data_IF_446674699597
#
_entry.id   IF_446674699597
#
_cell.length_a   1.000
_cell.length_b   1.000
_cell.length_c   1.000
_cell.angle_alpha   90.00
_cell.angle_beta   90.00
_cell.angle_gamma   90.00
#
_symmetry.space_group_name_H-M   'P 1'
#
loop_
_entity.id
_entity.type
_entity.pdbx_description
1 polymer ?
#
# COMPACT_ATOMS: atom_id res chain seq x y z
N UNK A 1 -10.89 14.94 -12.81
CA UNK A 1 -11.44 13.13 -13.49
C UNK A 1 -11.34 12.72 -11.86
N UNK A 2 -10.70 12.82 -10.82
CA UNK A 2 -11.08 12.23 -9.84
C UNK A 2 -11.80 13.14 -8.82
N UNK A 3 -12.34 14.39 -9.58
CA UNK A 3 -13.13 14.94 -8.45
C UNK A 3 -14.54 14.41 -7.63
N UNK A 4 -14.63 14.67 -6.15
CA UNK A 4 -15.51 13.55 -5.79
C UNK A 4 -15.36 12.49 -5.27
N UNK A 5 -13.95 11.67 -5.66
CA UNK A 5 -13.20 10.56 -5.07
C UNK A 5 -12.55 11.01 -4.14
N UNK A 6 -13.21 10.39 -2.67
CA UNK A 6 -12.31 9.92 -1.53
C UNK A 6 -11.12 8.38 -1.70
N UNK A 7 -10.21 8.93 -1.63
CA UNK A 7 -9.08 8.22 -1.79
C UNK A 7 -8.42 7.64 -0.35
N UNK A 8 -8.07 6.63 -0.14
CA UNK A 8 -7.26 6.28 1.22
C UNK A 8 -6.11 5.27 0.84
N UNK A 9 -4.97 5.83 1.25
CA UNK A 9 -3.52 5.48 0.61
C UNK A 9 -2.78 4.84 1.80
N UNK A 10 -2.73 3.36 2.57
CA UNK A 10 -1.51 3.19 3.43
C UNK A 10 -0.25 3.55 3.55
N UNK A 11 0.33 3.96 4.48
CA UNK A 11 2.09 4.18 4.03
C UNK A 11 1.95 5.48 3.44
N UNK A 12 1.66 6.36 3.16
CA UNK A 12 1.67 7.49 2.46
C UNK A 12 3.12 8.59 2.59
N UNK A 13 3.52 8.19 3.76
CA UNK A 13 4.71 9.23 3.94
C UNK A 13 5.61 9.55 3.16
N UNK A 14 6.12 8.52 2.60
CA UNK A 14 7.50 8.60 1.62
C UNK A 14 6.98 7.55 0.48
N UNK A 15 7.72 7.62 -0.34
CA UNK A 15 8.24 6.48 -1.73
C UNK A 15 7.08 6.36 -2.64
N UNK A 16 6.26 4.83 -3.07
CA UNK A 16 5.34 4.61 -3.49
C UNK A 16 3.97 5.53 -3.00
N UNK A 17 4.05 5.09 -1.98
CA UNK A 17 2.62 5.60 -1.41
C UNK A 17 2.48 7.14 -1.03
N UNK A 18 3.99 7.74 -0.95
CA UNK A 18 3.51 9.63 -1.19
C UNK A 18 3.47 10.00 -2.48
N UNK A 19 4.02 9.34 -3.62
CA UNK A 19 3.89 9.42 -5.10
C UNK A 19 2.62 9.28 -5.46
N UNK A 20 1.86 7.98 -5.05
CA UNK A 20 0.70 7.93 -5.28
C UNK A 20 -0.60 8.93 -4.95
N UNK A 21 -0.08 9.22 -3.27
CA UNK A 21 -1.30 10.25 -2.63
C UNK A 21 -1.30 11.76 -3.45
N UNK A 22 0.23 11.84 -3.99
CA UNK A 22 0.21 12.85 -4.41
C UNK A 22 -0.23 12.86 -5.87
N UNK A 23 -0.41 12.31 -6.50
CA UNK A 23 -0.79 11.99 -7.65
C UNK A 23 -2.21 11.90 -8.22
N UNK A 24 -2.61 11.30 -7.13
CA UNK A 24 -4.51 10.81 -6.89
C UNK A 24 -4.88 12.24 -6.22
N UNK A 25 -4.05 13.31 -5.61
CA UNK A 25 -4.46 14.45 -5.26
C UNK A 25 -4.69 15.28 -5.99
N UNK A 26 -4.05 15.63 -7.24
CA UNK A 26 -3.62 16.52 -8.37
C UNK A 26 -4.39 16.34 -9.46
N UNK A 27 -5.16 14.72 -9.55
CA UNK A 27 -6.15 14.10 -10.10
C UNK A 27 -7.52 14.78 -9.50
N UNK A 28 -7.76 15.44 -8.46
CA UNK A 28 -8.71 15.99 -8.27
C UNK A 28 -9.34 15.30 -6.89
N UNK A 29 -8.52 14.23 -6.72
CA UNK A 29 -9.55 13.44 -5.52
C UNK A 29 -9.02 13.89 -3.94
N UNK A 30 -10.33 13.80 -2.78
CA UNK A 30 -9.85 14.18 -1.78
C UNK A 30 -8.89 12.98 -1.00
N UNK A 31 -7.32 12.88 -0.56
CA UNK A 31 -7.14 12.02 -0.11
C UNK A 31 -6.43 12.28 1.47
N UNK A 32 -6.64 10.72 1.98
CA UNK A 32 -6.46 10.54 3.58
C UNK A 32 -4.98 9.47 3.07
N UNK A 33 -3.50 9.91 3.76
CA UNK A 33 -2.89 9.11 3.36
C UNK A 33 -2.26 8.95 5.28
N UNK A 34 -2.03 7.44 5.24
CA UNK A 34 -1.40 7.26 6.52
C UNK A 34 -0.21 7.17 7.25
N UNK A 35 0.55 7.30 8.07
CA UNK A 35 1.95 6.93 8.40
C UNK A 35 1.19 6.20 9.88
N UNK A 36 2.76 5.49 10.45
CA UNK A 36 2.30 4.38 11.75
C UNK A 36 2.75 5.83 13.09
N UNK A 37 3.25 6.89 12.89
CA UNK A 37 3.22 8.12 14.23
C UNK A 37 2.75 9.50 13.64
N UNK A 38 2.34 9.79 15.04
CA UNK A 38 1.42 11.35 14.33
C UNK A 38 2.40 12.41 13.98
N UNK A 39 3.42 12.66 14.67
CA UNK A 39 4.59 13.16 13.12
C UNK A 39 4.32 12.91 11.62
N UNK A 40 4.39 11.79 11.10
CA UNK A 40 3.90 11.19 10.06
C UNK A 40 2.88 11.77 9.64
N UNK A 41 1.78 11.67 10.33
CA UNK A 41 0.45 12.17 9.69
C UNK A 41 0.51 13.81 9.49
N UNK A 42 0.91 14.69 10.39
CA UNK A 42 1.50 15.91 10.15
C UNK A 42 2.08 16.09 8.92
N UNK A 43 3.03 15.42 8.85
CA UNK A 43 3.57 15.56 7.68
C UNK A 43 3.54 15.51 6.84
N UNK A 44 2.41 14.56 6.33
CA UNK A 44 1.43 14.31 5.23
C UNK A 44 0.28 14.96 5.05
N UNK A 45 -0.19 16.15 6.09
CA UNK A 45 -1.06 16.93 5.96
C UNK A 45 -0.80 18.37 5.68
N UNK A 46 1.24 18.81 5.79
CA UNK A 46 1.77 19.95 5.74
C UNK A 46 1.97 19.57 4.45
N UNK A 47 2.25 18.47 3.91
CA UNK A 47 2.61 18.15 2.47
C UNK A 47 1.63 18.47 1.03
N UNK A 48 -0.17 17.73 1.96
CA UNK A 48 -0.90 18.41 1.16
C UNK A 48 -1.43 19.29 0.87
N UNK A 49 -1.34 20.77 1.70
CA UNK A 49 -1.63 22.20 2.00
C UNK A 49 -0.94 22.50 1.02
N UNK A 50 0.62 22.58 1.53
CA UNK A 50 1.61 22.99 0.37
C UNK A 50 1.27 22.81 -0.91
N UNK A 51 0.88 21.82 -1.59
CA UNK A 51 0.57 21.05 -2.79
C UNK A 51 -0.82 21.24 -2.98
N UNK A 52 -1.84 21.74 -2.57
CA UNK A 52 -3.31 22.70 -2.35
C UNK A 52 -4.11 20.77 -2.71
N UNK A 53 -3.05 20.12 -1.98
CA UNK A 53 -4.35 19.16 -1.93
C UNK A 53 -5.38 18.64 -0.94
N UNK A 54 -6.88 18.15 -1.65
CA UNK A 54 -7.83 18.47 -0.16
C UNK A 54 -7.26 16.53 0.40
N UNK A 55 -7.90 16.94 1.49
CA UNK A 55 -7.33 15.70 2.56
C UNK A 55 -6.37 15.99 3.72
N UNK A 56 -6.09 14.97 4.26
CA UNK A 56 -5.32 15.06 5.75
C UNK A 56 -3.89 13.76 5.45
N UNK A 57 -3.34 13.88 6.69
CA UNK A 57 -2.49 12.60 6.96
C UNK A 57 -3.14 11.81 7.96
N UNK A 58 -3.35 10.82 8.71
CA UNK A 58 -3.95 10.00 9.77
C UNK A 58 -2.80 9.53 10.54
N UNK A 59 -3.51 9.30 11.92
CA UNK A 59 -2.63 7.68 12.14
C UNK A 59 -2.77 6.82 11.86
N UNK A 60 -2.08 5.69 11.50
CA UNK A 60 -2.52 4.31 11.17
C UNK A 60 -1.27 3.43 11.67
N UNK A 61 -1.28 2.42 12.45
CA UNK A 61 -0.79 0.90 12.47
C UNK A 61 -1.80 0.03 11.51
N UNK A 62 -1.52 -0.38 10.57
CA UNK A 62 -2.23 -1.51 9.56
C UNK A 62 -2.13 -2.73 10.59
N UNK A 63 -1.65 -3.18 11.42
CA UNK A 63 -1.78 -4.46 11.95
C UNK A 63 -2.73 -4.34 12.94
N UNK A 64 -3.06 -3.13 13.76
CA UNK A 64 -3.60 -3.11 14.54
C UNK A 64 -5.76 -3.15 14.02
N UNK A 65 -6.22 -3.91 14.81
CA UNK A 65 -7.56 -4.18 14.15
C UNK A 65 -8.49 -2.70 15.11
N UNK A 66 -8.49 -2.12 15.58
CA UNK A 66 -9.09 -0.87 16.40
C UNK A 66 -8.84 0.04 16.09
N UNK A 67 -7.43 0.58 15.55
CA UNK A 67 -7.09 1.50 14.50
C UNK A 67 -7.63 1.37 13.44
N UNK A 68 -7.65 0.47 12.54
CA UNK A 68 -8.28 0.23 11.13
C UNK A 68 -9.82 0.70 11.68
N UNK A 69 -10.35 -0.14 12.54
CA UNK A 69 -11.96 0.40 12.64
C UNK A 69 -12.42 1.44 13.07
N UNK A 70 -11.75 2.14 13.88
CA UNK A 70 -11.63 3.57 14.23
C UNK A 70 -11.36 4.48 13.03
N UNK A 71 -9.85 4.36 12.25
CA UNK A 71 -9.58 5.16 11.19
C UNK A 71 -10.88 5.05 10.44
N UNK A 72 -11.38 4.18 9.91
CA UNK A 72 -12.52 3.65 8.84
C UNK A 72 -13.87 4.57 9.20
N UNK A 73 -14.08 4.61 10.26
CA UNK A 73 -15.15 4.96 11.17
C UNK A 73 -15.09 6.76 10.89
N UNK A 74 -14.27 7.02 11.49
CA UNK A 74 -13.79 8.51 11.40
C UNK A 74 -13.89 9.52 9.80
N UNK A 75 -13.01 8.58 9.21
CA UNK A 75 -13.04 8.91 7.82
C UNK A 75 -14.57 8.81 7.38
N UNK A 76 -15.60 7.88 7.60
CA UNK A 76 -16.96 7.77 7.58
C UNK A 76 -17.44 9.00 7.93
N UNK A 77 -17.79 9.50 9.07
CA UNK A 77 -17.84 10.41 9.53
C UNK A 77 -17.90 12.14 9.04
N UNK A 78 -16.22 11.75 8.92
CA UNK A 78 -15.88 13.17 8.05
C UNK A 78 -15.77 13.82 6.99
N UNK A 79 -15.69 12.50 6.36
CA UNK A 79 -15.68 12.71 4.52
C UNK A 79 -16.46 11.81 4.11
N UNK A 80 -16.90 10.81 4.33
CA UNK A 80 -18.10 10.31 4.16
C UNK A 80 -17.21 8.47 3.52
N UNK A 81 -17.96 7.49 2.87
CA UNK A 81 -17.82 6.26 2.41
C UNK A 81 -16.35 6.19 1.70
N UNK A 82 -15.26 5.90 1.96
CA UNK A 82 -13.87 5.25 0.75
C UNK A 82 -14.45 4.80 -0.55
N UNK A 83 -14.10 5.71 -1.72
CA UNK A 83 -14.42 4.86 -3.42
C UNK A 83 -13.05 4.38 -3.90
N UNK A 84 -12.18 4.57 -3.24
CA UNK A 84 -10.67 3.89 -3.77
C UNK A 84 -9.84 3.83 -2.43
N UNK A 85 -9.24 1.97 -2.52
CA UNK A 85 -8.24 2.13 -1.10
C UNK A 85 -7.35 1.46 -2.14
N UNK A 86 -5.71 2.14 -1.46
CA UNK A 86 -4.69 2.01 -1.89
C UNK A 86 -3.51 1.32 -0.72
N UNK A 87 -3.73 -0.21 -0.83
CA UNK A 87 -2.82 -0.71 0.42
C UNK A 87 -1.71 -1.07 -0.42
N UNK A 88 -0.72 0.37 0.22
CA UNK A 88 0.61 0.30 0.03
C UNK A 88 1.81 0.29 1.15
N UNK A 89 1.27 0.24 2.58
CA UNK A 89 2.47 0.01 3.58
C UNK A 89 2.32 -1.31 3.75
N UNK A 90 3.79 -1.26 4.13
CA UNK A 90 4.40 -2.49 3.73
C UNK A 90 6.05 -2.54 4.19
N UNK A 91 6.57 -3.55 5.19
CA UNK A 91 8.14 -3.18 5.38
C UNK A 91 9.03 -4.94 4.68
N UNK A 92 10.20 -4.49 4.92
CA UNK A 92 11.08 -5.77 4.44
C UNK A 92 11.60 -6.48 6.13
N UNK A 93 12.09 -7.22 6.07
CA UNK A 93 12.81 -8.12 7.09
C UNK A 93 13.60 -9.12 6.42
N UNK A 94 14.59 -9.15 5.43
CA UNK A 94 15.31 -10.36 4.84
C UNK A 94 15.94 -10.78 5.64
N UNK A 95 16.37 -12.33 5.67
CA UNK A 95 16.48 -13.21 6.31
C UNK A 95 17.35 -14.37 5.57
N UNK A 96 17.70 -15.02 5.53
CA UNK A 96 18.01 -16.39 4.66
C UNK A 96 17.56 -17.25 5.55
N UNK A 97 16.59 -18.21 5.46
CA UNK A 97 15.18 -19.12 5.78
C UNK A 97 15.80 -19.94 7.04
N UNK A 98 17.45 -20.31 6.91
CA UNK A 98 17.51 -20.67 8.29
C UNK A 98 18.39 -20.23 9.44
N UNK A 99 17.88 -19.09 9.48
CA UNK A 99 18.19 -18.09 10.36
C UNK A 99 17.43 -16.84 10.57
N UNK A 100 16.29 -17.05 9.58
CA UNK A 100 14.75 -16.10 9.85
C UNK A 100 14.33 -16.51 11.27
N UNK A 101 14.05 -15.43 11.66
CA UNK A 101 13.18 -15.64 13.18
C UNK A 101 11.86 -15.58 12.84
N UNK A 102 11.09 -16.46 14.10
CA UNK A 102 10.02 -16.44 13.88
C UNK A 102 9.58 -14.96 13.50
N UNK A 103 9.55 -13.97 15.03
CA UNK A 103 8.91 -12.43 14.70
C UNK A 103 9.48 -11.55 13.23
N UNK A 104 10.49 -12.31 12.91
CA UNK A 104 10.84 -11.93 11.20
C UNK A 104 9.95 -11.79 9.67
N UNK A 105 9.45 -13.01 10.60
CA UNK A 105 8.17 -13.90 9.55
C UNK A 105 6.97 -13.04 9.98
N UNK A 106 6.46 -13.25 11.13
CA UNK A 106 5.19 -12.89 11.79
C UNK A 106 5.11 -11.46 11.38
N UNK A 107 6.21 -11.01 11.89
CA UNK A 107 5.54 -9.12 11.64
C UNK A 107 5.49 -8.90 9.51
N UNK A 108 6.19 -9.44 8.90
CA UNK A 108 6.16 -9.38 7.20
C UNK A 108 4.77 -9.93 6.47
N UNK A 109 4.01 -11.14 7.34
CA UNK A 109 2.82 -11.67 7.20
C UNK A 109 2.00 -10.69 7.69
N UNK A 110 2.08 -10.49 8.99
CA UNK A 110 0.90 -9.66 9.50
C UNK A 110 1.12 -8.19 8.82
N UNK A 111 2.01 -7.26 8.47
CA UNK A 111 2.22 -6.09 7.93
C UNK A 111 1.91 -6.19 6.30
N UNK A 112 2.36 -7.29 5.84
CA UNK A 112 2.38 -7.01 4.20
C UNK A 112 1.11 -8.15 3.76
N UNK A 113 0.59 -8.60 4.37
CA UNK A 113 -0.59 -9.76 3.83
C UNK A 113 -1.73 -9.47 4.71
N UNK A 114 -1.85 -9.83 6.01
CA UNK A 114 -3.29 -9.54 7.39
C UNK A 114 -3.49 -8.28 6.61
N UNK A 115 -2.53 -7.21 6.91
CA UNK A 115 -3.40 -5.38 6.89
C UNK A 115 -4.39 -5.78 5.61
N UNK A 116 -4.07 -6.45 4.66
CA UNK A 116 -4.51 -5.78 3.12
C UNK A 116 -5.83 -6.96 3.47
N UNK A 117 -6.37 -7.61 3.92
CA UNK A 117 -7.50 -8.23 4.14
C UNK A 117 -8.14 -7.51 5.48
N UNK A 118 -7.37 -6.80 6.43
CA UNK A 118 -7.92 -5.97 7.37
C UNK A 118 -8.52 -4.49 6.32
N UNK A 119 -7.47 -3.58 5.98
CA UNK A 119 -7.89 -3.02 5.24
C UNK A 119 -9.13 -2.73 4.40
N UNK A 120 -9.31 -4.09 3.52
CA UNK A 120 -10.01 -4.25 2.45
C UNK A 120 -11.15 -4.41 3.22
N UNK A 121 -11.63 -5.33 3.90
CA UNK A 121 -13.01 -5.98 4.95
C UNK A 121 -13.49 -4.30 5.19
N UNK A 122 -12.50 -3.26 5.88
CA UNK A 122 -13.54 -2.03 6.60
C UNK A 122 -14.01 -1.31 5.73
N UNK A 123 -13.42 -1.47 4.47
CA UNK A 123 -13.55 -0.53 3.46
C UNK A 123 -14.71 -1.32 2.73
N UNK A 124 -14.89 -2.37 2.53
CA UNK A 124 -15.99 -3.09 1.37
C UNK A 124 -17.49 -2.70 1.77
N UNK A 125 -18.10 -2.81 2.57
CA UNK A 125 -19.21 -2.64 3.04
C UNK A 125 -19.79 -1.61 2.47
N UNK A 126 -19.03 -0.14 2.94
CA UNK A 126 -19.28 1.30 2.19
C UNK A 126 -19.65 1.12 0.45
N UNK A 127 -18.26 0.10 -0.10
CA UNK A 127 -18.35 0.67 -1.45
C UNK A 127 -19.28 -0.57 -2.29
N UNK A 128 -19.54 -1.73 -1.46
CA UNK A 128 -20.76 -2.64 -1.89
C UNK A 128 -22.54 -1.71 -1.52
N UNK A 129 -21.99 -0.81 -0.56
CA UNK A 129 -23.91 -0.31 -0.94
C UNK A 129 -23.51 1.11 -1.73
N UNK A 130 -22.54 1.48 -2.15
CA UNK A 130 -22.16 2.58 -3.46
C UNK A 130 -22.62 2.02 -4.53
N UNK A 131 -22.37 0.45 -4.56
CA UNK A 131 -22.15 -0.17 -5.45
C UNK A 131 -20.97 0.47 -6.84
N UNK A 132 -20.17 0.66 -6.00
CA UNK A 132 -18.86 1.79 -6.82
C UNK A 132 -17.59 1.35 -5.43
N UNK A 133 -16.42 1.08 -5.67
CA UNK A 133 -15.63 0.86 -5.60
C UNK A 133 -14.35 0.42 -6.01
N UNK A 134 -12.74 0.76 -5.57
CA UNK A 134 -11.82 0.53 -6.25
C UNK A 134 -10.60 -0.25 -4.80
N UNK A 135 -10.60 -1.17 -4.90
CA UNK A 135 -9.23 -1.74 -4.00
C UNK A 135 -8.11 -1.55 -4.95
N UNK A 136 -6.94 -1.23 -4.66
CA UNK A 136 -5.05 -1.09 -5.45
C UNK A 136 -4.43 -1.92 -3.95
N UNK A 137 -3.91 -2.91 -4.54
CA UNK A 137 -2.70 -3.40 -3.69
C UNK A 137 -1.90 -3.59 -4.28
N UNK A 138 -0.72 -2.82 -3.64
CA UNK A 138 0.79 -2.79 -3.79
C UNK A 138 1.85 -4.03 -3.70
N UNK A 139 1.75 -5.30 -4.55
CA UNK A 139 2.84 -6.27 -4.73
C UNK A 139 4.02 -5.97 -4.92
N UNK A 140 4.61 -6.95 -5.58
CA UNK A 140 6.14 -7.03 -6.22
C UNK A 140 6.29 -7.76 -6.98
N UNK A 141 7.11 -7.65 -8.10
CA UNK A 141 7.89 -8.76 -8.86
C UNK A 141 8.17 -9.87 -8.27
N UNK A 142 8.65 -9.83 -6.76
CA UNK A 142 9.50 -10.54 -5.93
C UNK A 142 8.26 -11.90 -5.36
N UNK A 143 7.28 -11.48 -5.31
CA UNK A 143 6.30 -12.56 -5.24
C UNK A 143 5.57 -13.23 -6.40
N UNK A 144 6.01 -12.89 -7.96
CA UNK A 144 6.10 -14.04 -8.30
C UNK A 144 7.35 -14.49 -9.06
N UNK A 145 8.22 -14.20 -8.61
CA UNK A 145 9.49 -14.92 -9.04
C UNK A 145 10.31 -15.49 -7.92
N UNK A 146 9.93 -14.75 -6.86
CA UNK A 146 11.12 -14.78 -5.89
C UNK A 146 12.53 -14.28 -5.32
N UNK A 147 13.27 -14.00 -4.31
CA UNK A 147 14.25 -13.73 -4.12
C UNK A 147 15.18 -14.01 -2.69
N UNK A 148 16.48 -14.58 -2.83
CA UNK A 148 16.89 -15.21 -1.79
C UNK A 148 16.94 -14.47 -0.74
N UNK A 149 16.56 -14.57 0.36
CA UNK A 149 16.60 -14.08 1.77
C UNK A 149 15.57 -13.40 1.64
N UNK A 150 14.54 -13.18 1.05
CA UNK A 150 13.27 -12.83 1.20
C UNK A 150 11.88 -13.74 1.24
N UNK A 151 12.06 -14.90 1.80
CA UNK A 151 11.05 -16.39 1.63
C UNK A 151 9.76 -15.53 2.49
N UNK A 152 9.82 -14.53 3.58
CA UNK A 152 8.51 -14.16 3.85
C UNK A 152 7.80 -12.97 3.34
N UNK A 153 8.52 -12.54 2.78
CA UNK A 153 7.88 -11.39 1.90
C UNK A 153 7.59 -11.70 0.41
N UNK A 154 8.08 -13.04 0.13
CA UNK A 154 7.87 -13.46 -1.14
C UNK A 154 6.52 -14.14 -1.26
N UNK A 155 6.23 -14.48 -0.04
CA UNK A 155 5.35 -15.51 0.68
C UNK A 155 3.70 -14.43 0.69
N UNK A 156 4.31 -13.24 1.36
CA UNK A 156 3.30 -12.33 1.59
C UNK A 156 2.50 -11.47 -0.06
N UNK A 157 3.65 -11.21 -0.78
CA UNK A 157 3.48 -10.58 -2.09
C UNK A 157 2.75 -11.54 -2.72
N UNK A 158 3.04 -13.00 -2.85
CA UNK A 158 2.45 -13.64 -4.14
C UNK A 158 1.08 -14.05 -3.19
N UNK A 159 1.08 -13.98 -1.68
CA UNK A 159 -0.45 -14.14 -1.18
C UNK A 159 -1.67 -12.97 -1.18
N UNK A 160 -1.12 -11.74 -1.74
CA UNK A 160 -1.73 -10.35 -2.12
C UNK A 160 -2.64 -11.02 -3.70
N UNK A 161 -1.68 -11.73 -4.49
CA UNK A 161 -2.82 -11.76 -5.86
C UNK A 161 -3.26 -12.59 -5.49
N UNK A 162 -3.16 -13.74 -4.87
CA UNK A 162 -4.31 -14.98 -4.57
C UNK A 162 -5.64 -14.29 -3.75
N UNK A 163 -5.12 -13.41 -3.00
CA UNK A 163 -6.22 -12.04 -2.43
C UNK A 163 -6.78 -11.77 -3.48
N UNK A 164 -5.88 -10.70 -4.41
CA UNK A 164 -6.97 -9.93 -4.86
C UNK A 164 -7.67 -10.85 -6.09
N UNK A 165 -7.49 -11.98 -6.88
CA UNK A 165 -8.05 -12.53 -7.66
C UNK A 165 -9.66 -13.17 -7.24
N UNK A 166 -9.33 -13.81 -5.85
CA UNK A 166 -10.97 -14.78 -5.35
C UNK A 166 -11.58 -13.21 -4.97
N UNK A 167 -11.20 -12.28 -4.37
CA UNK A 167 -12.00 -10.65 -3.66
C UNK A 167 -12.62 -10.38 -5.27
N UNK A 168 -11.87 -9.62 -6.27
CA UNK A 168 -12.09 -9.62 -7.45
C UNK A 168 -13.86 -10.64 -7.98
N UNK A 169 -13.45 -11.80 -7.56
CA UNK A 169 -14.74 -12.63 -8.21
C UNK A 169 -15.82 -12.27 -6.94
N UNK A 170 -15.58 -12.54 -5.79
CA UNK A 170 -16.83 -12.29 -5.06
C UNK A 170 -17.55 -10.77 -4.99
N UNK A 171 -16.75 -9.59 -5.45
CA UNK A 171 -17.44 -8.35 -5.22
C UNK A 171 -17.45 -7.37 -6.51
N UNK A 172 -17.33 -8.39 -7.57
CA UNK A 172 -17.45 -7.96 -9.15
C UNK A 172 -18.62 -7.18 -9.46
N UNK A 173 -19.74 -8.28 -9.34
CA UNK A 173 -21.11 -8.29 -9.53
C UNK A 173 -21.72 -6.74 -8.57
N UNK A 174 -20.66 -6.13 -7.52
CA UNK A 174 -21.44 -5.34 -6.95
C UNK A 174 -20.90 -3.80 -7.36
N UNK A 175 -19.57 -3.76 -8.47
CA UNK A 175 -19.33 -2.38 -8.93
C UNK A 175 -17.94 -2.60 -8.65
N UNK A 176 -17.44 -3.61 -7.74
CA UNK A 176 -16.35 -2.88 -6.59
C UNK A 176 -15.22 -3.42 -7.69
N UNK A 177 -14.43 -2.94 -8.15
CA UNK A 177 -12.84 -3.87 -8.76
C UNK A 177 -11.77 -3.76 -7.53
N UNK A 178 -10.77 -5.10 -7.90
CA UNK A 178 -9.61 -5.31 -6.87
C UNK A 178 -8.57 -5.67 -7.87
N UNK A 179 -7.42 -4.74 -7.82
CA UNK A 179 -6.43 -5.18 -8.39
C UNK A 179 -5.29 -5.27 -7.41
N UNK A 180 -4.00 -5.69 -8.30
CA UNK A 180 -3.28 -5.63 -7.88
C UNK A 180 -1.91 -5.33 -8.96
N UNK A 181 -1.04 -3.99 -8.39
CA UNK A 181 0.51 -3.63 -9.30
C UNK A 181 1.26 -4.58 -8.52
N UNK A 182 2.52 -5.01 -9.20
CA UNK A 182 3.33 -5.37 -8.74
C UNK A 182 4.52 -4.65 -9.70
N UNK A 183 5.02 -3.69 -8.63
CA UNK A 183 6.47 -3.03 -8.86
C UNK A 183 7.82 -3.81 -9.46
N UNK A 184 8.55 -3.61 -10.18
CA UNK A 184 10.04 -3.97 -10.09
C UNK A 184 10.74 -3.42 -9.19
N UNK A 185 11.93 -2.96 -9.64
CA UNK A 185 12.77 -2.36 -8.86
C UNK A 185 12.75 -0.79 -8.93
N UNK A 186 12.10 -0.30 -7.85
CA UNK A 186 11.73 1.15 -7.97
C UNK A 186 13.01 2.21 -7.18
N UNK A 187 13.64 3.12 -7.34
CA UNK A 187 14.54 4.24 -6.80
C UNK A 187 13.87 4.90 -5.43
N UNK A 188 13.81 4.55 -4.24
CA UNK A 188 13.00 4.81 -3.03
C UNK A 188 13.78 4.50 -1.81
N UNK A 189 14.08 5.43 -0.89
CA UNK A 189 14.81 5.69 0.53
C UNK A 189 14.37 3.69 0.82
N UNK A 190 13.98 3.25 0.45
CA UNK A 190 13.82 1.78 0.92
C UNK A 190 14.90 0.96 0.01
N UNK A 191 15.10 1.17 -0.82
CA UNK A 191 16.08 0.58 -2.08
C UNK A 191 17.87 1.38 -2.02
N UNK A 192 17.24 2.70 -1.88
CA UNK A 192 18.81 3.33 -1.03
C UNK A 192 19.58 2.91 -0.69
N UNK A 193 18.82 2.14 0.70
CA UNK A 193 19.70 1.81 1.68
C UNK A 193 20.50 0.54 1.62
N UNK A 194 20.04 -0.55 0.33
CA UNK A 194 20.70 -1.59 0.01
C UNK A 194 22.26 -1.47 -0.51
N UNK A 195 23.51 -2.13 -0.18
CA UNK A 195 24.36 -2.32 -1.04
C UNK A 195 24.41 -2.60 -2.05
N UNK A 196 25.86 -1.59 -2.75
CA UNK A 196 25.55 -1.37 -3.98
C UNK A 196 25.77 -2.86 -4.90
N UNK A 197 26.88 -3.70 -3.97
CA UNK A 197 26.59 -4.78 -5.21
C UNK A 197 25.71 -5.69 -5.29
N UNK A 198 24.48 -5.58 -4.31
CA UNK A 198 22.87 -6.05 -4.41
C UNK A 198 22.43 -5.03 -5.65
N UNK A 199 22.51 -3.69 -5.45
CA UNK A 199 21.70 -2.73 -6.60
C UNK A 199 22.44 -3.37 -7.99
N UNK A 200 23.87 -3.30 -7.92
CA UNK A 200 24.02 -4.18 -9.40
C UNK A 200 23.01 -5.19 -9.57
N UNK A 201 23.25 -6.67 -8.76
CA UNK A 201 22.72 -7.38 -8.84
C UNK A 201 20.95 -7.07 -9.15
N UNK A 202 20.73 -6.73 -8.97
CA UNK A 202 19.09 -6.23 -9.10
C UNK A 202 18.74 -5.77 -10.28
N UNK A 203 19.90 -4.65 -10.66
CA UNK A 203 20.00 -4.04 -12.46
C UNK A 203 20.02 -5.29 -13.01
N UNK A 204 21.24 -6.60 -13.17
CA UNK A 204 21.65 -7.17 -14.16
C UNK A 204 20.24 -7.63 -14.81
N UNK A 205 19.48 -8.07 -13.51
CA UNK A 205 18.37 -8.62 -14.21
C UNK A 205 17.13 -7.66 -14.75
N UNK A 206 17.28 -6.51 -15.55
CA UNK A 206 16.26 -5.87 -16.06
C UNK A 206 16.77 -5.86 -17.28
N UNK A 207 15.86 -6.03 -18.45
CA UNK A 207 16.31 -6.25 -19.36
C UNK A 207 16.92 -4.80 -20.50
N UNK A 208 16.77 -4.14 -19.60
CA UNK A 208 16.46 -2.46 -20.56
C UNK A 208 18.23 -1.92 -18.99
N UNK A 209 18.44 -2.56 -18.31
CA UNK A 209 19.53 -2.32 -17.52
C UNK A 209 18.47 -0.80 -16.57
N UNK A 210 17.69 -0.07 -16.78
CA UNK A 210 17.01 0.92 -16.28
C UNK A 210 16.07 0.48 -15.09
N UNK A 211 16.24 1.25 -14.00
CA UNK A 211 15.33 1.21 -12.98
C UNK A 211 14.34 2.42 -12.93
N UNK A 212 13.61 2.18 -12.44
CA UNK A 212 12.32 3.21 -12.46
C UNK A 212 12.64 4.34 -11.37
N UNK A 213 12.53 5.60 -11.54
CA UNK A 213 12.30 6.69 -11.09
C UNK A 213 11.39 6.81 -10.68
N UNK A 214 10.96 7.93 -9.23
CA UNK A 214 9.53 8.72 -9.01
C UNK A 214 10.37 9.62 -9.26
N UNK A 215 9.50 10.29 -10.47
CA UNK A 215 9.48 11.83 -11.18
C UNK A 215 8.56 12.26 -10.56
#
# INVERSE_FOLDING_TARGET
MLDEKLVLVTGATRGIGKAIALTLGAAGATVIGTATSELGAENISKVFTDKKISGKGMKLDVTDNEQVSNLVKNIGEDFGSVDILVNNAGITKDNILLRMKEDEWEDIINTNLSSIYKMSKSVLRGMIKKRSGRIISITSVVGAMGNAGQTNYAAAKAGIIGFTKSLAREVGVRGVTVNAIAPGFIETDMTDSLPQDQKEALASQIPMGLSLIHI
#
